data_IF_882076409606
#
_entry.id   IF_882076409606
#
_cell.length_a   1.000
_cell.length_b   1.000
_cell.length_c   1.000
_cell.angle_alpha   90.00
_cell.angle_beta   90.00
_cell.angle_gamma   90.00
#
_symmetry.space_group_name_H-M   'P 1'
#
loop_
_entity.id
_entity.type
_entity.pdbx_description
1 polymer ?
#
# COMPACT_ATOMS: atom_id res chain seq x y z
N UNK A 1 11.92 -52.00 14.78
CA UNK A 1 11.94 -50.10 14.85
C UNK A 1 13.83 -50.49 15.19
N UNK A 2 13.89 -50.16 13.51
CA UNK A 2 15.30 -49.96 12.98
C UNK A 2 15.75 -48.64 13.02
N UNK A 3 17.00 -48.48 13.61
CA UNK A 3 17.51 -47.20 13.60
C UNK A 3 17.94 -46.73 12.21
N UNK A 4 17.30 -45.55 11.76
CA UNK A 4 17.45 -44.55 11.03
C UNK A 4 19.24 -44.12 11.01
N UNK A 5 20.16 -44.45 10.42
CA UNK A 5 21.17 -43.62 10.38
C UNK A 5 21.16 -42.37 10.19
N UNK A 6 21.19 -41.61 10.82
CA UNK A 6 21.78 -40.02 10.89
C UNK A 6 22.67 -39.55 10.12
N UNK A 7 23.20 -39.74 8.78
CA UNK A 7 24.27 -39.68 8.12
C UNK A 7 24.80 -38.22 8.65
N UNK A 8 26.10 -38.53 8.38
CA UNK A 8 26.97 -36.88 8.68
C UNK A 8 27.01 -36.41 7.08
N UNK A 9 25.58 -36.09 6.85
CA UNK A 9 24.77 -35.45 5.42
C UNK A 9 25.45 -33.90 5.29
N UNK A 10 26.29 -33.82 4.94
CA UNK A 10 26.68 -32.21 4.22
C UNK A 10 25.37 -31.90 3.98
N UNK A 11 24.87 -30.19 5.09
CA UNK A 11 24.06 -29.24 3.68
C UNK A 11 23.60 -29.13 3.14
N UNK A 12 22.78 -29.02 2.45
CA UNK A 12 22.80 -28.72 1.09
C UNK A 12 21.56 -27.75 1.07
N UNK A 13 21.79 -26.76 -0.07
CA UNK A 13 21.33 -25.70 -0.54
C UNK A 13 19.94 -26.43 -1.49
N UNK A 14 19.06 -25.80 -1.40
CA UNK A 14 17.65 -25.88 -2.18
C UNK A 14 16.78 -24.99 -2.43
N UNK A 15 15.80 -25.35 -3.46
CA UNK A 15 14.56 -24.69 -4.00
C UNK A 15 13.31 -25.71 -3.40
N UNK A 16 12.31 -25.32 -3.18
CA UNK A 16 10.91 -25.56 -2.74
C UNK A 16 10.71 -26.27 -4.43
N UNK A 17 10.05 -27.22 -4.40
CA UNK A 17 9.13 -27.73 -5.60
C UNK A 17 7.80 -27.77 -5.12
N UNK A 18 6.67 -28.40 -6.16
CA UNK A 18 5.59 -28.14 -6.07
C UNK A 18 4.84 -29.07 -5.04
N UNK A 19 4.23 -28.40 -3.88
CA UNK A 19 3.07 -29.29 -2.94
C UNK A 19 2.31 -30.19 -3.86
N UNK A 20 2.63 -31.69 -3.35
CA UNK A 20 1.68 -33.09 -3.52
C UNK A 20 0.23 -32.81 -2.60
N UNK A 21 0.54 -32.93 -1.59
CA UNK A 21 -0.66 -32.42 -0.51
C UNK A 21 -0.20 -31.23 0.61
N UNK A 22 -1.03 -31.13 1.29
CA UNK A 22 -0.74 -29.62 2.42
C UNK A 22 0.81 -30.32 3.24
N UNK A 23 0.62 -31.38 3.59
CA UNK A 23 2.01 -31.81 4.53
C UNK A 23 3.02 -32.37 3.92
N UNK A 24 3.13 -32.98 2.50
CA UNK A 24 4.14 -33.42 1.75
C UNK A 24 4.01 -32.87 0.48
N UNK A 25 5.49 -32.56 0.20
CA UNK A 25 5.91 -31.71 -1.34
C UNK A 25 7.27 -32.21 -1.63
N UNK A 26 8.18 -31.26 -2.25
CA UNK A 26 9.35 -32.02 -2.93
C UNK A 26 10.62 -30.61 -2.81
N UNK A 27 11.55 -30.83 -2.75
CA UNK A 27 12.55 -29.70 -2.72
C UNK A 27 13.78 -30.66 -3.72
N UNK A 28 14.42 -29.67 -4.67
CA UNK A 28 15.15 -29.80 -5.54
C UNK A 28 16.36 -29.45 -4.72
N UNK A 29 17.60 -30.31 -4.41
CA UNK A 29 19.04 -30.19 -4.36
C UNK A 29 19.91 -29.66 -5.42
N UNK A 30 20.24 -28.13 -4.93
CA UNK A 30 21.18 -27.32 -5.76
C UNK A 30 22.77 -27.49 -6.19
N UNK A 31 23.24 -27.51 -4.52
CA UNK A 31 24.70 -27.58 -4.13
C UNK A 31 24.84 -28.15 -2.92
N UNK A 32 25.94 -28.57 -2.67
CA UNK A 32 26.53 -29.08 -1.54
C UNK A 32 27.27 -27.93 -0.69
N UNK A 33 27.06 -27.64 1.13
CA UNK A 33 27.77 -26.73 1.35
C UNK A 33 29.26 -27.40 2.33
N UNK A 34 29.82 -26.72 1.69
CA UNK A 34 31.53 -27.10 2.42
C UNK A 34 31.59 -26.40 3.94
N UNK A 35 32.48 -26.66 4.31
CA UNK A 35 33.07 -26.38 5.58
C UNK A 35 33.83 -25.24 5.48
N UNK A 36 33.76 -24.49 4.72
CA UNK A 36 34.47 -22.86 4.33
C UNK A 36 33.55 -21.94 3.37
N UNK A 37 32.35 -22.70 4.02
CA UNK A 37 30.90 -21.62 3.06
C UNK A 37 31.62 -21.25 1.77
N UNK A 38 32.02 -22.90 1.24
CA UNK A 38 31.58 -22.43 -0.51
C UNK A 38 30.93 -23.77 -0.60
N UNK A 39 30.48 -23.48 -1.88
CA UNK A 39 29.67 -24.43 -2.74
C UNK A 39 30.17 -25.30 -3.75
N UNK A 40 29.29 -26.49 -3.62
CA UNK A 40 29.71 -27.40 -5.03
C UNK A 40 28.47 -27.75 -5.59
N UNK A 41 28.13 -27.91 -6.65
CA UNK A 41 26.61 -27.72 -7.43
C UNK A 41 26.60 -29.10 -7.34
N UNK A 42 25.39 -29.71 -6.97
CA UNK A 42 24.99 -31.26 -6.41
C UNK A 42 24.71 -31.62 -8.11
N UNK A 43 24.94 -33.07 -8.02
CA UNK A 43 25.09 -33.73 -9.28
C UNK A 43 23.23 -34.16 -9.26
N UNK A 44 22.45 -34.07 -10.13
CA UNK A 44 21.07 -33.97 -10.26
C UNK A 44 21.00 -35.89 -10.08
N UNK A 45 22.54 -36.49 -10.41
CA UNK A 45 22.39 -38.27 -10.40
C UNK A 45 23.03 -38.36 -8.71
N UNK A 46 22.94 -37.78 -8.00
CA UNK A 46 23.43 -37.76 -6.49
C UNK A 46 22.26 -37.63 -5.62
N UNK A 47 20.95 -37.79 -6.59
CA UNK A 47 19.85 -37.76 -5.98
C UNK A 47 19.20 -38.83 -6.81
N UNK A 48 18.83 -40.30 -6.92
CA UNK A 48 18.14 -40.83 -7.70
C UNK A 48 16.54 -40.61 -7.41
N UNK A 49 15.83 -40.88 -8.83
CA UNK A 49 13.86 -40.54 -9.07
C UNK A 49 14.12 -39.09 -9.08
N UNK A 50 14.28 -38.39 -10.19
CA UNK A 50 13.85 -36.89 -10.51
C UNK A 50 14.98 -36.03 -9.99
N UNK A 51 15.95 -35.80 -9.01
CA UNK A 51 17.14 -35.56 -8.54
C UNK A 51 15.75 -34.64 -7.52
N UNK A 52 15.17 -35.12 -6.61
CA UNK A 52 14.54 -34.50 -5.81
C UNK A 52 14.79 -35.12 -3.81
N UNK A 53 14.56 -34.76 -3.21
CA UNK A 53 13.85 -34.76 -1.81
C UNK A 53 12.75 -34.27 -1.37
N UNK A 54 12.25 -35.81 -1.17
CA UNK A 54 10.90 -35.97 -0.35
C UNK A 54 10.67 -35.21 1.38
N UNK A 55 9.44 -34.41 1.33
CA UNK A 55 9.46 -33.78 2.50
C UNK A 55 8.08 -34.54 2.98
N UNK A 56 8.65 -35.22 4.33
CA UNK A 56 7.96 -36.59 4.49
C UNK A 56 6.69 -35.82 5.36
N UNK A 57 7.07 -34.55 5.97
CA UNK A 57 5.97 -33.62 6.61
C UNK A 57 6.27 -32.16 6.71
N UNK A 58 5.65 -31.25 7.50
CA UNK A 58 5.52 -30.06 7.42
C UNK A 58 6.13 -29.45 6.31
N UNK A 59 5.57 -29.77 5.22
CA UNK A 59 6.28 -28.69 3.81
C UNK A 59 4.84 -28.02 3.91
N UNK A 60 3.92 -27.13 4.39
CA UNK A 60 3.64 -25.85 4.29
C UNK A 60 4.70 -24.98 5.43
N UNK A 61 5.16 -25.77 5.95
CA UNK A 61 6.60 -24.69 6.63
C UNK A 61 7.65 -24.17 5.82
N UNK A 62 7.68 -24.98 4.52
CA UNK A 62 8.21 -24.44 3.85
C UNK A 62 8.00 -23.46 2.67
N UNK A 63 6.54 -24.23 2.12
CA UNK A 63 5.75 -23.10 1.24
C UNK A 63 5.78 -21.53 1.62
N UNK A 64 5.36 -21.30 3.19
CA UNK A 64 4.93 -20.44 3.58
C UNK A 64 6.29 -19.35 3.78
N UNK A 65 7.12 -20.07 4.47
CA UNK A 65 8.43 -19.56 4.86
C UNK A 65 9.82 -19.15 3.52
N UNK A 66 9.82 -19.83 2.24
CA UNK A 66 10.47 -19.30 1.64
C UNK A 66 9.73 -19.25 0.28
N UNK A 67 9.79 -17.84 -0.40
CA UNK A 67 9.07 -17.93 -1.90
C UNK A 67 9.85 -18.53 -3.04
N UNK A 68 9.09 -18.80 -4.10
CA UNK A 68 9.89 -19.25 -5.36
C UNK A 68 10.85 -19.22 -5.75
N UNK A 69 11.71 -19.35 -6.03
CA UNK A 69 13.46 -19.29 -6.46
C UNK A 69 14.16 -18.84 -5.03
N UNK A 70 13.86 -19.04 -3.77
CA UNK A 70 14.63 -18.52 -2.61
C UNK A 70 15.25 -19.58 -2.33
N UNK A 71 16.40 -19.67 -1.83
CA UNK A 71 16.99 -21.04 -1.80
C UNK A 71 17.07 -20.90 -0.36
N UNK A 72 16.87 -22.11 0.40
CA UNK A 72 16.83 -22.35 1.83
C UNK A 72 18.10 -23.27 2.13
N UNK A 73 18.88 -23.74 2.89
CA UNK A 73 19.64 -24.66 3.45
C UNK A 73 18.42 -25.79 4.01
N UNK A 74 18.99 -26.99 3.89
CA UNK A 74 18.32 -28.24 4.47
C UNK A 74 19.79 -28.66 5.50
N UNK A 75 19.66 -29.11 6.11
CA UNK A 75 20.70 -29.34 7.07
C UNK A 75 21.00 -30.51 7.50
N UNK A 76 19.29 -31.18 7.71
CA UNK A 76 19.29 -32.75 7.57
C UNK A 76 18.45 -33.63 6.33
N UNK A 77 18.93 -34.52 6.03
CA UNK A 77 18.18 -35.69 5.15
C UNK A 77 18.76 -36.68 5.44
N UNK A 78 17.46 -38.15 4.95
CA UNK A 78 17.73 -39.32 5.36
C UNK A 78 17.98 -40.11 4.14
N UNK A 79 18.58 -41.22 4.09
CA UNK A 79 18.03 -41.65 2.96
C UNK A 79 17.25 -43.52 3.50
N UNK A 80 16.71 -43.85 2.63
CA UNK A 80 16.37 -45.12 2.81
C UNK A 80 16.96 -45.78 1.66
N UNK A 81 17.79 -46.96 2.11
CA UNK A 81 18.49 -47.36 1.29
C UNK A 81 17.86 -49.48 0.72
N UNK A 82 16.92 -49.04 1.08
CA UNK A 82 15.86 -50.60 0.25
C UNK A 82 15.95 -50.33 -0.94
N UNK A 83 16.49 -50.95 -1.83
CA UNK A 83 16.45 -51.59 -3.21
C UNK A 83 15.39 -51.18 -3.64
N UNK A 84 14.25 -51.24 -3.45
CA UNK A 84 13.01 -50.74 -4.13
C UNK A 84 12.65 -49.16 -4.31
N UNK A 85 13.68 -48.79 -3.74
CA UNK A 85 13.09 -47.17 -3.75
C UNK A 85 14.24 -46.64 -4.96
N UNK A 86 15.57 -47.71 -5.13
CA UNK A 86 16.71 -46.99 -5.50
C UNK A 86 16.03 -47.02 -7.26
N UNK A 87 14.97 -48.34 -7.21
CA UNK A 87 15.28 -49.32 -8.99
C UNK A 87 13.88 -48.16 -9.49
N UNK A 88 13.20 -47.69 -8.71
CA UNK A 88 12.11 -47.20 -9.10
C UNK A 88 11.96 -45.29 -9.26
N UNK A 89 11.72 -45.33 -10.65
CA UNK A 89 11.75 -44.09 -10.56
C UNK A 89 10.41 -42.63 -10.09
N UNK A 90 9.93 -43.39 -9.39
CA UNK A 90 8.62 -43.13 -8.70
C UNK A 90 8.60 -43.03 -7.48
N UNK A 91 9.96 -43.48 -6.58
CA UNK A 91 9.71 -43.13 -5.29
C UNK A 91 11.15 -43.03 -5.05
N UNK A 92 11.04 -41.65 -3.86
CA UNK A 92 12.34 -40.88 -3.65
C UNK A 92 12.90 -41.63 -2.55
N UNK A 93 14.46 -41.68 -2.31
CA UNK A 93 15.21 -42.29 -1.74
C UNK A 93 15.54 -41.47 -1.08
N UNK A 94 15.37 -40.25 -0.69
CA UNK A 94 16.05 -38.88 -0.04
C UNK A 94 14.92 -38.53 0.52
N UNK A 95 15.01 -38.81 2.10
CA UNK A 95 13.83 -37.45 2.83
C UNK A 95 13.75 -36.60 3.85
N UNK A 96 13.43 -35.47 4.26
CA UNK A 96 13.30 -34.70 5.40
C UNK A 96 12.37 -34.71 5.76
N UNK A 97 12.33 -33.29 6.90
CA UNK A 97 11.15 -33.22 7.50
C UNK A 97 11.27 -31.73 7.49
N UNK A 98 10.17 -30.95 7.18
CA UNK A 98 10.09 -29.31 6.71
C UNK A 98 10.87 -28.54 7.86
N UNK A 99 10.99 -29.02 9.33
CA UNK A 99 11.71 -28.30 10.43
C UNK A 99 13.28 -28.47 9.81
N UNK A 100 13.95 -29.57 9.16
CA UNK A 100 15.01 -29.22 8.50
C UNK A 100 15.43 -28.24 7.91
N UNK A 101 14.67 -27.33 7.29
CA UNK A 101 14.96 -26.32 6.23
C UNK A 101 15.33 -25.18 6.75
N UNK A 102 16.41 -24.51 7.06
CA UNK A 102 16.79 -23.22 7.72
C UNK A 102 16.63 -21.91 6.55
N UNK A 103 16.86 -21.11 6.79
CA UNK A 103 16.75 -19.53 5.82
C UNK A 103 17.94 -19.04 6.25
N UNK A 104 18.28 -18.91 4.79
CA UNK A 104 20.19 -18.11 4.80
C UNK A 104 20.08 -17.00 4.87
N UNK A 105 21.67 -16.45 5.71
CA UNK A 105 21.53 -15.06 5.97
C UNK A 105 21.11 -14.36 4.84
N UNK A 106 21.30 -13.00 5.49
CA UNK A 106 20.31 -11.78 3.94
C UNK A 106 21.50 -11.80 3.08
N UNK A 107 23.06 -12.44 3.12
CA UNK A 107 23.93 -11.64 2.56
C UNK A 107 24.46 -13.03 1.73
N UNK A 108 23.97 -14.52 2.05
CA UNK A 108 24.15 -15.55 1.05
C UNK A 108 23.09 -15.76 0.16
N UNK A 109 23.50 -15.70 -0.93
CA UNK A 109 23.38 -16.01 -2.23
C UNK A 109 22.34 -15.18 -2.92
N UNK A 110 23.49 -14.01 -2.80
CA UNK A 110 22.58 -13.09 -3.45
C UNK A 110 22.66 -13.32 -5.14
N UNK A 111 21.19 -13.10 -5.96
CA UNK A 111 21.13 -12.91 -7.23
C UNK A 111 21.87 -12.00 -7.94
N UNK A 112 22.83 -12.71 -9.17
CA UNK A 112 23.30 -11.24 -10.28
C UNK A 112 22.42 -11.17 -11.50
N UNK A 113 21.94 -10.10 -11.90
CA UNK A 113 21.42 -10.09 -12.74
C UNK A 113 22.30 -9.63 -14.11
N UNK A 114 22.58 -10.13 -14.83
CA UNK A 114 23.14 -9.80 -16.09
C UNK A 114 22.38 -8.38 -16.90
N UNK A 115 22.75 -7.29 -17.03
CA UNK A 115 22.60 -6.54 -17.35
C UNK A 115 22.96 -4.98 -17.43
N UNK A 116 22.89 -4.16 -17.97
CA UNK A 116 23.60 -2.25 -17.45
C UNK A 116 23.06 -2.00 -16.66
N UNK A 117 24.08 -1.63 -15.63
CA UNK A 117 23.73 -0.85 -14.29
C UNK A 117 22.30 0.14 -14.80
N UNK A 118 21.36 0.68 -14.35
CA UNK A 118 20.25 1.04 -14.63
C UNK A 118 20.82 2.79 -14.24
N UNK A 119 20.22 3.32 -14.39
CA UNK A 119 20.66 5.39 -14.16
C UNK A 119 20.06 5.20 -13.13
N UNK A 120 20.46 5.96 -11.97
CA UNK A 120 20.30 6.61 -11.11
C UNK A 120 18.97 7.62 -11.10
N UNK A 121 18.58 8.42 -12.15
CA UNK A 121 17.32 8.83 -12.37
C UNK A 121 16.04 8.28 -12.67
N UNK A 122 16.26 6.98 -12.94
CA UNK A 122 15.51 5.87 -13.33
C UNK A 122 15.47 4.48 -13.22
N UNK A 123 15.83 4.30 -12.00
CA UNK A 123 16.67 2.86 -11.55
C UNK A 123 15.36 1.17 -11.47
N UNK A 124 15.22 1.21 -12.36
CA UNK A 124 14.46 0.52 -13.64
C UNK A 124 15.66 -0.71 -14.13
N UNK A 125 15.35 -2.17 -13.56
CA UNK A 125 15.97 -2.68 -14.53
C UNK A 125 14.93 -3.21 -15.58
N UNK A 126 15.89 -3.67 -16.89
CA UNK A 126 15.01 -4.08 -18.32
C UNK A 126 14.38 -5.52 -17.55
N UNK A 127 15.39 -6.32 -16.83
CA UNK A 127 15.11 -7.69 -16.84
C UNK A 127 13.65 -7.71 -16.00
N UNK A 128 12.36 -8.37 -16.45
CA UNK A 128 11.15 -8.91 -15.44
C UNK A 128 11.25 -10.31 -15.11
N UNK A 129 12.42 -10.87 -14.49
CA UNK A 129 12.65 -12.05 -14.33
C UNK A 129 11.94 -11.72 -12.85
N UNK A 130 11.86 -13.00 -12.40
CA UNK A 130 10.99 -13.37 -10.71
C UNK A 130 12.82 -13.20 -9.86
N UNK A 131 12.82 -12.04 -8.95
CA UNK A 131 13.53 -12.52 -8.01
C UNK A 131 13.21 -12.81 -6.65
N UNK A 132 14.37 -13.96 -6.07
CA UNK A 132 13.97 -13.87 -5.01
C UNK A 132 14.17 -12.72 -3.87
N UNK A 133 13.22 -12.76 -3.02
CA UNK A 133 13.22 -11.75 -1.49
C UNK A 133 14.60 -11.39 -0.70
N UNK A 134 15.75 -11.24 -1.87
CA UNK A 134 17.05 -11.03 -1.33
C UNK A 134 17.72 -9.65 -2.31
N UNK A 135 18.68 -9.28 -0.82
CA UNK A 135 19.24 -8.17 -1.87
C UNK A 135 20.23 -9.15 -3.17
N UNK A 136 20.43 -7.81 -4.68
CA UNK A 136 20.61 -8.45 -5.49
C UNK A 136 21.94 -7.21 -5.71
N UNK A 137 23.00 -8.42 -7.02
CA UNK A 137 23.66 -7.37 -7.77
C UNK A 137 23.72 -7.53 -9.25
N UNK A 138 23.98 -6.31 -10.09
CA UNK A 138 23.99 -6.16 -11.06
C UNK A 138 25.45 -6.37 -11.62
N UNK A 139 25.29 -6.88 -12.76
CA UNK A 139 26.76 -7.06 -13.88
C UNK A 139 26.58 -6.89 -15.09
N UNK A 140 27.09 -5.65 -15.24
CA UNK A 140 27.48 -4.81 -16.55
C UNK A 140 28.24 -5.50 -17.45
N UNK A 141 28.90 -6.83 -17.58
CA UNK A 141 29.69 -7.48 -18.21
C UNK A 141 31.05 -6.80 -17.61
N UNK A 142 31.59 -5.57 -17.12
CA UNK A 142 32.49 -4.98 -16.84
C UNK A 142 33.00 -5.09 -15.11
N UNK A 143 31.61 -4.59 -14.48
CA UNK A 143 32.31 -3.85 -13.41
C UNK A 143 30.34 -4.92 -12.50
N UNK A 144 30.80 -5.53 -11.28
CA UNK A 144 29.59 -5.89 -10.47
C UNK A 144 29.38 -4.88 -9.45
N UNK A 145 28.33 -4.14 -9.60
CA UNK A 145 27.72 -3.13 -8.60
C UNK A 145 26.47 -4.10 -7.64
N UNK A 146 26.59 -3.48 -6.35
CA UNK A 146 25.64 -3.78 -5.51
C UNK A 146 25.99 -3.46 -4.10
N UNK A 147 25.57 -3.94 -2.68
CA UNK A 147 24.29 -4.92 -2.89
C UNK A 147 23.20 -3.71 -3.42
N UNK A 148 21.83 -3.96 -3.90
CA UNK A 148 20.38 -3.18 -3.86
C UNK A 148 19.22 -4.01 -3.40
N UNK A 149 18.23 -3.20 -2.95
CA UNK A 149 17.33 -3.56 -2.64
C UNK A 149 16.23 -3.64 -3.48
N UNK A 150 14.98 -4.10 -4.18
CA UNK A 150 14.38 -4.13 -4.70
C UNK A 150 12.95 -4.08 -4.40
N UNK A 151 12.06 -3.35 -5.55
CA UNK A 151 10.25 -3.50 -5.20
C UNK A 151 9.70 -3.52 -6.32
N UNK A 152 9.08 -4.20 -6.61
CA UNK A 152 8.24 -4.03 -8.06
C UNK A 152 6.91 -3.66 -7.93
N UNK A 153 6.89 -2.01 -8.64
CA UNK A 153 5.62 -1.46 -9.46
C UNK A 153 5.28 -2.07 -10.64
N UNK A 154 4.15 -0.54 -10.72
CA UNK A 154 3.67 -0.82 -12.34
C UNK A 154 4.80 0.02 -13.34
N UNK A 155 5.75 -0.10 -13.03
CA UNK A 155 6.19 0.58 -14.34
C UNK A 155 7.90 -0.92 -14.30
N UNK A 156 8.01 -1.37 -13.07
CA UNK A 156 8.63 -2.62 -13.27
C UNK A 156 9.55 -2.75 -11.77
N UNK A 157 10.83 -3.66 -12.16
CA UNK A 157 11.67 -3.89 -10.71
C UNK A 157 12.64 -2.78 -10.95
N UNK A 158 12.25 -2.02 -9.24
CA UNK A 158 13.11 -0.59 -9.13
C UNK A 158 13.81 -1.54 -8.00
N UNK A 159 15.08 -0.40 -8.50
CA UNK A 159 15.93 -0.70 -7.27
C UNK A 159 16.42 0.36 -6.60
N UNK A 160 17.10 0.16 -5.45
CA UNK A 160 17.94 0.64 -4.13
C UNK A 160 19.06 0.76 -3.79
N UNK A 161 19.85 1.45 -3.43
CA UNK A 161 21.42 0.99 -2.70
C UNK A 161 20.59 0.04 -1.12
N UNK A 162 21.50 -1.11 -1.14
CA UNK A 162 21.21 -1.81 -0.22
C UNK A 162 22.25 -1.26 0.56
N UNK A 163 22.05 -0.99 2.19
CA UNK A 163 22.73 -0.89 3.29
C UNK A 163 23.76 -2.24 3.75
N UNK A 164 24.83 -2.22 3.82
CA UNK A 164 25.33 -3.77 4.21
C UNK A 164 26.09 -3.18 5.56
N UNK A 165 26.15 -3.95 6.27
CA UNK A 165 27.18 -3.32 7.60
C UNK A 165 28.18 -4.01 7.53
N UNK A 166 27.94 -4.71 6.34
CA UNK A 166 29.39 -5.66 5.92
C UNK A 166 30.62 -5.15 5.32
N UNK A 167 29.75 -4.46 4.42
CA UNK A 167 30.79 -4.02 3.10
C UNK A 167 31.22 -2.42 3.80
N UNK A 168 31.05 -1.75 4.83
CA UNK A 168 31.01 -0.21 5.17
C UNK A 168 30.84 0.76 4.23
N UNK A 169 29.61 0.30 3.59
CA UNK A 169 29.26 1.07 2.64
C UNK A 169 29.47 2.73 2.87
N UNK A 170 28.95 3.95 2.55
CA UNK A 170 28.45 4.87 2.57
C UNK A 170 26.71 4.84 2.47
N UNK A 171 26.11 5.53 2.94
CA UNK A 171 24.80 5.95 3.24
C UNK A 171 24.34 6.22 1.06
N UNK A 172 23.25 5.38 0.83
CA UNK A 172 23.20 5.33 -0.58
C UNK A 172 23.87 5.05 -1.97
N UNK A 173 25.21 4.35 -1.31
CA UNK A 173 26.60 3.96 -2.24
C UNK A 173 26.30 2.50 -2.28
N UNK A 174 26.88 2.48 -3.10
CA UNK A 174 26.94 0.57 -3.67
C UNK A 174 28.50 0.60 -4.11
N UNK A 175 28.92 -0.95 -4.01
CA UNK A 175 29.92 -1.25 -3.93
C UNK A 175 30.23 -1.79 -5.45
N UNK A 176 31.60 -1.45 -6.02
CA UNK A 176 31.65 -1.50 -7.39
C UNK A 176 32.91 -2.26 -7.62
N UNK A 177 32.94 -3.15 -8.44
CA UNK A 177 34.23 -3.98 -8.40
C UNK A 177 34.58 -4.37 -10.15
N UNK A 178 35.66 -4.80 -10.60
CA UNK A 178 35.70 -5.38 -12.09
C UNK A 178 35.49 -6.70 -11.59
N UNK A 179 34.63 -7.64 -12.85
CA UNK A 179 34.13 -8.84 -12.06
C UNK A 179 35.06 -10.15 -12.61
N UNK A 180 36.49 -9.71 -12.86
CA UNK A 180 37.86 -10.83 -12.46
C UNK A 180 38.16 -10.92 -11.23
N UNK A 181 37.72 -9.73 -10.19
CA UNK A 181 38.57 -10.00 -9.26
C UNK A 181 37.64 -10.36 -7.96
N UNK A 182 36.32 -10.88 -8.47
CA UNK A 182 35.08 -11.39 -7.19
C UNK A 182 34.78 -12.73 -8.39
N UNK A 183 34.94 -13.02 -9.96
CA UNK A 183 34.49 -14.22 -10.16
C UNK A 183 34.53 -15.36 -9.32
N UNK A 184 35.35 -16.15 -8.66
CA UNK A 184 35.91 -16.81 -7.54
C UNK A 184 34.57 -16.85 -6.85
N UNK A 185 33.93 -15.89 -6.45
CA UNK A 185 32.68 -15.71 -5.60
C UNK A 185 31.18 -15.46 -6.33
N UNK A 186 31.07 -16.34 -7.51
CA UNK A 186 30.57 -16.51 -8.29
C UNK A 186 30.23 -17.85 -8.63
N UNK A 187 28.60 -18.63 -8.30
CA UNK A 187 27.96 -19.90 -8.67
C UNK A 187 27.51 -19.47 -9.46
N UNK A 188 27.61 -20.09 -10.99
CA UNK A 188 26.31 -20.39 -11.73
C UNK A 188 25.78 -21.51 -11.72
N UNK A 189 24.32 -21.42 -12.03
CA UNK A 189 23.62 -22.81 -12.25
C UNK A 189 23.02 -22.98 -13.43
N UNK A 190 23.55 -23.74 -14.11
CA UNK A 190 23.33 -23.83 -15.23
C UNK A 190 22.06 -24.88 -15.93
N UNK A 191 21.76 -25.56 -14.91
CA UNK A 191 20.53 -26.61 -14.84
C UNK A 191 19.37 -25.91 -14.45
N UNK A 192 18.21 -24.73 -14.02
CA UNK A 192 17.03 -24.37 -14.12
C UNK A 192 15.93 -25.05 -15.10
N UNK A 193 16.71 -26.07 -16.22
CA UNK A 193 15.82 -25.95 -17.26
C UNK A 193 14.68 -26.63 -17.35
N UNK A 194 14.17 -27.41 -15.87
CA UNK A 194 13.18 -28.26 -16.75
C UNK A 194 12.21 -28.05 -15.43
N UNK A 195 12.71 -27.02 -14.75
CA UNK A 195 11.36 -26.69 -13.21
C UNK A 195 10.28 -25.26 -13.61
N UNK A 196 11.17 -24.36 -14.25
CA UNK A 196 10.56 -22.95 -13.96
C UNK A 196 11.22 -21.71 -14.75
N UNK A 197 10.31 -20.96 -14.96
CA UNK A 197 10.74 -19.46 -15.59
C UNK A 197 11.67 -18.84 -15.08
N UNK A 198 13.14 -19.43 -16.09
CA UNK A 198 15.07 -19.09 -15.04
C UNK A 198 14.89 -17.80 -14.41
N UNK A 199 15.11 -18.22 -13.36
CA UNK A 199 15.58 -17.15 -12.50
C UNK A 199 16.68 -16.60 -12.53
N UNK A 200 17.95 -15.60 -11.87
CA UNK A 200 19.11 -15.56 -12.04
C UNK A 200 19.80 -16.86 -12.28
N UNK A 201 21.04 -16.78 -13.05
CA UNK A 201 21.78 -18.03 -13.39
C UNK A 201 23.24 -17.99 -12.21
N UNK A 202 23.20 -16.82 -12.43
CA UNK A 202 24.67 -16.78 -11.27
C UNK A 202 23.92 -16.01 -10.20
N UNK A 203 25.20 -16.24 -8.71
CA UNK A 203 24.50 -15.83 -7.55
C UNK A 203 26.26 -15.57 -6.78
N UNK A 204 26.47 -14.57 -6.30
CA UNK A 204 27.27 -14.37 -5.23
C UNK A 204 27.16 -15.60 -3.67
N UNK A 205 28.12 -16.49 -3.76
CA UNK A 205 27.59 -17.28 -2.49
C UNK A 205 27.64 -16.41 -1.66
N UNK A 206 28.74 -15.45 -1.02
CA UNK A 206 29.18 -15.10 0.18
C UNK A 206 29.24 -14.05 0.29
N UNK A 207 28.49 -12.48 0.21
CA UNK A 207 28.73 -11.11 0.22
C UNK A 207 30.03 -10.86 1.16
N UNK A 208 30.51 -11.91 2.50
CA UNK A 208 31.60 -11.31 3.35
C UNK A 208 32.80 -11.21 2.73
N UNK A 209 32.88 -12.16 1.83
CA UNK A 209 33.94 -12.30 1.28
C UNK A 209 34.65 -11.19 -0.05
N UNK A 210 33.74 -10.27 -0.57
CA UNK A 210 33.94 -9.09 -0.95
C UNK A 210 34.99 -8.20 0.01
N UNK A 211 34.56 -7.94 1.37
CA UNK A 211 35.12 -7.00 2.27
C UNK A 211 37.02 -7.18 1.74
N UNK A 212 37.00 -8.18 1.35
CA UNK A 212 38.96 -9.04 0.99
C UNK A 212 39.44 -8.40 -0.45
N UNK A 213 38.38 -8.29 -1.21
CA UNK A 213 38.23 -7.21 -2.64
C UNK A 213 39.42 -5.98 -2.20
N UNK A 214 39.57 -5.56 -3.24
CA UNK A 214 39.70 -3.52 -2.98
C UNK A 214 38.93 -3.78 -3.88
N UNK A 215 38.18 -1.90 -3.78
CA UNK A 215 36.55 -1.64 -4.28
C UNK A 215 36.30 -0.29 -4.66
N UNK A 216 35.84 0.11 -5.18
CA UNK A 216 35.07 1.78 -5.33
C UNK A 216 33.58 1.39 -4.73
N UNK A 217 33.13 2.87 -3.93
CA UNK A 217 31.96 3.12 -4.16
C UNK A 217 31.28 3.88 -4.83
N UNK A 218 30.16 3.81 -5.33
CA UNK A 218 29.40 4.26 -6.54
C UNK A 218 28.38 4.65 -5.51
N UNK A 219 28.15 6.10 -5.86
CA UNK A 219 26.54 6.97 -5.49
C UNK A 219 25.89 6.66 -6.42
N UNK A 220 24.68 5.89 -5.47
CA UNK A 220 23.08 5.78 -6.39
C UNK A 220 22.43 5.87 -5.58
N UNK A 221 22.13 7.13 -5.25
CA UNK A 221 21.01 7.62 -4.96
C UNK A 221 20.13 8.39 -5.53
N UNK A 222 18.81 7.66 -5.60
CA UNK A 222 17.51 8.13 -6.59
C UNK A 222 16.95 9.58 -6.62
N UNK A 223 16.62 10.45 -7.47
CA UNK A 223 16.22 11.65 -7.20
C UNK A 223 14.99 11.65 -6.22
N UNK A 224 13.84 10.39 -6.21
CA UNK A 224 13.08 10.48 -4.95
C UNK A 224 13.36 10.64 -3.73
N UNK A 225 14.70 10.16 -3.80
CA UNK A 225 15.27 9.41 -2.14
C UNK A 225 16.63 11.21 -1.98
N UNK A 226 17.23 11.06 -3.22
CA UNK A 226 17.86 12.78 -3.08
C UNK A 226 16.82 14.05 -3.29
N UNK A 227 15.83 13.93 -2.93
CA UNK A 227 14.54 14.75 -2.49
C UNK A 227 14.29 14.81 -1.40
N UNK A 228 14.08 13.81 -0.96
CA UNK A 228 13.95 13.40 0.61
C UNK A 228 14.82 13.83 1.42
N UNK A 229 16.99 13.70 0.86
CA UNK A 229 17.43 14.20 1.46
C UNK A 229 18.02 15.14 1.45
N UNK A 230 17.55 16.01 0.14
CA UNK A 230 18.15 17.85 0.28
C UNK A 230 16.82 18.59 1.58
N UNK A 231 15.55 18.03 1.70
CA UNK A 231 14.98 18.32 2.49
C UNK A 231 15.40 17.91 3.63
N UNK A 232 15.93 17.07 4.46
CA UNK A 232 16.43 16.40 5.92
C UNK A 232 17.44 17.74 5.70
N UNK A 233 18.16 17.83 5.18
CA UNK A 233 20.00 18.61 4.93
C UNK A 233 19.10 20.28 4.79
N UNK A 234 18.80 20.53 3.60
CA UNK A 234 18.37 22.18 3.58
C UNK A 234 17.82 22.76 4.31
N UNK A 235 16.21 21.74 4.51
CA UNK A 235 15.27 22.26 5.56
C UNK A 235 15.07 22.05 6.83
N UNK A 236 15.90 20.76 7.72
CA UNK A 236 16.06 19.96 8.38
C UNK A 236 14.18 19.16 8.78
N UNK A 237 13.54 19.31 7.50
CA UNK A 237 12.06 18.48 7.58
C UNK A 237 12.71 17.10 6.88
N UNK A 238 11.69 15.90 7.23
CA UNK A 238 11.81 14.95 6.44
C UNK A 238 10.46 14.54 5.32
N UNK A 239 9.80 15.78 5.74
CA UNK A 239 8.51 15.08 5.30
C UNK A 239 7.90 16.84 4.15
N UNK A 240 8.31 17.95 4.39
CA UNK A 240 8.15 18.98 3.44
C UNK A 240 7.88 18.45 2.02
N UNK A 241 6.85 18.59 1.71
CA UNK A 241 6.43 18.72 0.16
C UNK A 241 7.61 20.05 -0.59
N UNK A 242 7.94 19.96 -1.78
CA UNK A 242 8.78 20.54 -2.18
C UNK A 242 7.61 21.49 -3.30
N UNK A 243 7.13 22.73 -2.56
CA UNK A 243 6.69 24.16 -3.23
C UNK A 243 7.46 25.09 -3.74
N UNK A 244 7.40 26.15 -4.08
CA UNK A 244 8.04 27.24 -5.23
C UNK A 244 8.58 27.97 -3.57
N UNK A 245 8.38 27.87 -2.44
CA UNK A 245 9.04 28.41 -1.47
C UNK A 245 10.58 27.70 -0.95
N UNK A 246 10.60 26.13 -0.63
CA UNK A 246 10.91 25.05 -0.22
C UNK A 246 12.24 24.82 -1.27
N UNK A 247 11.53 24.85 -2.79
CA UNK A 247 12.59 25.05 -3.57
C UNK A 247 13.99 26.17 -4.00
N UNK A 248 13.08 27.45 -3.68
CA UNK A 248 14.41 28.85 -3.83
C UNK A 248 14.77 28.76 -2.28
N UNK A 249 14.80 28.10 -1.27
CA UNK A 249 15.53 27.82 0.26
C UNK A 249 16.52 26.69 -0.65
N UNK A 250 16.08 25.87 -1.38
CA UNK A 250 17.10 24.79 -1.59
C UNK A 250 18.01 25.44 -2.60
N UNK A 251 17.70 26.28 -3.87
CA UNK A 251 18.45 26.96 -4.63
C UNK A 251 19.28 27.84 -3.69
N UNK A 252 19.37 28.80 -2.76
CA UNK A 252 20.08 28.91 -1.83
C UNK A 252 20.90 28.31 -1.12
N UNK A 253 20.61 27.37 -0.15
CA UNK A 253 20.98 26.29 0.37
C UNK A 253 22.04 25.70 -0.88
N UNK A 254 22.33 25.65 -2.07
CA UNK A 254 22.75 24.61 -3.10
C UNK A 254 23.85 25.70 -3.73
N UNK A 255 23.46 27.23 -3.71
CA UNK A 255 24.73 27.84 -4.27
C UNK A 255 25.65 28.35 -2.38
N UNK A 256 25.21 28.40 -1.35
CA UNK A 256 25.61 28.64 -0.43
C UNK A 256 26.85 28.03 0.30
N UNK A 257 26.96 26.54 0.19
CA UNK A 257 27.10 25.26 0.62
C UNK A 257 28.04 24.80 -0.60
N UNK A 258 29.48 25.38 -0.31
CA UNK A 258 30.77 24.25 -0.48
C UNK A 258 31.19 23.16 0.49
N UNK A 259 30.49 23.34 1.43
CA UNK A 259 31.05 21.62 2.27
C UNK A 259 30.03 21.24 2.84
N UNK A 260 28.67 20.48 2.60
CA UNK A 260 28.20 20.18 3.02
C UNK A 260 28.47 17.98 3.48
N UNK A 261 28.63 17.74 4.49
CA UNK A 261 28.88 16.69 4.10
C UNK A 261 27.60 15.30 3.70
N UNK A 262 28.69 14.77 2.84
CA UNK A 262 27.71 13.95 1.75
C UNK A 262 27.00 14.22 0.47
N UNK A 263 27.38 15.52 0.37
CA UNK A 263 26.83 16.40 -0.87
C UNK A 263 28.39 16.04 -1.81
N UNK A 264 28.55 15.65 -2.94
CA UNK A 264 29.32 15.49 -3.91
C UNK A 264 28.90 16.52 -5.19
N UNK A 265 29.66 16.70 -5.92
CA UNK A 265 29.33 17.49 -6.93
C UNK A 265 28.41 16.96 -7.90
N UNK A 266 28.23 15.78 -8.16
CA UNK A 266 27.24 15.03 -8.98
C UNK A 266 25.74 15.14 -8.30
N UNK A 267 25.84 15.17 -7.12
CA UNK A 267 24.33 15.17 -6.20
C UNK A 267 23.84 16.35 -6.32
N UNK A 268 24.68 17.67 -6.13
CA UNK A 268 24.71 18.51 -6.44
C UNK A 268 23.85 19.48 -7.86
N UNK A 269 24.35 18.47 -8.63
CA UNK A 269 24.17 19.39 -10.17
C UNK A 269 22.56 18.32 -10.33
N UNK A 270 22.66 17.63 -9.59
CA UNK A 270 21.10 16.52 -9.60
C UNK A 270 19.87 17.67 -9.18
N UNK A 271 20.48 17.86 -7.80
CA UNK A 271 19.29 18.73 -7.15
C UNK A 271 18.94 20.10 -7.92
N UNK A 272 20.63 20.53 -8.61
CA UNK A 272 19.87 21.77 -9.28
C UNK A 272 19.22 21.22 -11.12
N UNK A 273 19.38 20.39 -11.17
CA UNK A 273 18.19 19.60 -12.45
C UNK A 273 16.79 19.35 -12.00
N UNK A 274 16.79 19.09 -11.03
CA UNK A 274 15.56 18.19 -10.23
C UNK A 274 14.70 19.76 -9.84
N UNK A 275 15.60 20.85 -9.57
CA UNK A 275 14.65 21.70 -9.25
C UNK A 275 13.82 22.56 -10.03
N UNK A 276 13.90 22.50 -11.26
CA UNK A 276 12.93 22.97 -11.91
C UNK A 276 11.77 22.19 -13.01
N UNK A 277 12.27 20.81 -12.71
CA UNK A 277 11.30 19.88 -13.31
C UNK A 277 9.89 19.74 -12.23
N UNK A 278 10.40 19.74 -10.70
CA UNK A 278 9.53 19.22 -10.22
C UNK A 278 8.64 20.83 -9.24
N UNK A 279 9.23 21.80 -9.97
CA UNK A 279 8.18 23.32 -10.03
C UNK A 279 6.94 23.02 -11.23
N UNK A 280 7.78 22.70 -12.08
CA UNK A 280 6.39 22.33 -13.72
C UNK A 280 5.76 21.58 -13.15
N UNK A 281 6.01 20.14 -12.35
CA UNK A 281 4.95 19.21 -12.32
C UNK A 281 4.19 19.66 -11.00
N UNK A 282 5.05 20.30 -10.01
CA UNK A 282 3.53 20.95 -9.19
C UNK A 282 2.71 21.94 -9.47
N UNK A 283 3.03 22.61 -10.48
CA UNK A 283 2.05 23.51 -11.43
C UNK A 283 1.30 22.70 -12.14
N UNK A 284 1.86 21.62 -12.63
CA UNK A 284 0.71 20.92 -13.57
C UNK A 284 -0.03 20.06 -12.66
N UNK A 285 0.36 19.32 -11.56
CA UNK A 285 -0.40 18.50 -10.70
C UNK A 285 -1.56 19.56 -9.91
N UNK A 286 -1.17 20.87 -9.13
CA UNK A 286 -2.19 21.74 -8.92
C UNK A 286 -3.10 21.56 -10.30
N UNK A 287 -2.69 21.99 -11.11
CA UNK A 287 -3.82 22.30 -12.33
C UNK A 287 -4.78 21.23 -12.31
N UNK A 288 -4.31 20.40 -12.70
CA UNK A 288 -4.99 18.62 -12.73
C UNK A 288 -5.71 18.38 -12.15
N UNK A 289 -5.12 18.60 -10.56
CA UNK A 289 -5.91 18.14 -9.04
C UNK A 289 -7.59 18.92 -9.48
N UNK A 290 -7.00 20.55 -9.62
CA UNK A 290 -8.26 21.91 -10.26
C UNK A 290 -9.03 21.23 -11.03
N UNK A 291 -8.32 20.80 -12.09
CA UNK A 291 -9.76 20.57 -13.01
C UNK A 291 -10.29 19.44 -12.83
N UNK A 292 -9.77 18.53 -12.06
CA UNK A 292 -10.52 17.18 -11.45
C UNK A 292 -11.40 17.52 -10.76
N UNK A 293 -11.16 18.49 -9.65
CA UNK A 293 -11.95 18.73 -8.42
C UNK A 293 -13.34 19.56 -9.14
N UNK A 294 -12.67 20.43 -10.04
CA UNK A 294 -13.83 21.80 -10.79
C UNK A 294 -14.45 21.48 -11.90
N UNK A 295 -14.04 20.64 -12.70
CA UNK A 295 -14.25 20.22 -14.04
C UNK A 295 -15.11 18.74 -14.58
N UNK A 296 -14.22 17.90 -13.79
CA UNK A 296 -14.43 16.13 -13.61
C UNK A 296 -16.04 16.27 -12.74
N UNK A 297 -16.84 15.02 -12.95
CA UNK A 297 -18.37 14.92 -12.33
C UNK A 297 -17.69 14.38 -11.27
N UNK A 298 -16.55 13.24 -11.12
CA UNK A 298 -16.21 12.38 -9.82
C UNK A 298 -15.63 13.41 -9.24
N UNK A 299 -14.66 14.55 -9.18
CA UNK A 299 -14.14 15.28 -8.32
C UNK A 299 -15.14 16.26 -7.80
N UNK A 300 -16.64 16.63 -8.79
CA UNK A 300 -17.44 17.37 -8.04
C UNK A 300 -17.96 16.69 -7.13
N UNK A 301 -18.78 15.43 -7.08
CA UNK A 301 -19.32 14.51 -6.44
C UNK A 301 -18.12 13.92 -4.70
N UNK A 302 -16.86 14.40 -4.97
CA UNK A 302 -16.14 14.26 -3.93
C UNK A 302 -16.39 15.98 -2.71
N UNK A 303 -16.49 16.93 -3.55
CA UNK A 303 -16.47 18.65 -3.13
C UNK A 303 -17.75 18.03 -2.25
N UNK A 304 -18.78 18.03 -3.17
CA UNK A 304 -20.14 17.65 -2.48
C UNK A 304 -20.25 17.30 -1.80
N UNK A 305 -19.97 16.00 -1.15
CA UNK A 305 -20.20 14.83 -0.33
C UNK A 305 -19.25 15.56 0.98
N UNK A 306 -18.14 15.92 0.35
CA UNK A 306 -17.24 16.95 1.90
C UNK A 306 -17.99 17.62 2.48
N UNK A 307 -18.99 19.26 1.50
CA UNK A 307 -19.43 20.17 2.24
C UNK A 307 -20.68 19.23 2.19
N UNK A 308 -20.80 18.29 2.54
CA UNK A 308 -22.36 17.41 2.64
C UNK A 308 -22.22 17.11 4.31
N UNK A 309 -20.79 16.68 4.23
CA UNK A 309 -20.18 15.56 5.35
C UNK A 309 -19.84 16.87 6.73
N UNK A 310 -19.34 17.90 6.07
CA UNK A 310 -19.33 18.86 6.97
C UNK A 310 -19.74 20.33 7.19
N UNK A 311 -21.53 19.78 6.56
CA UNK A 311 -22.57 20.86 6.36
C UNK A 311 -22.41 21.79 8.04
N UNK A 312 -22.42 21.45 9.19
CA UNK A 312 -22.62 22.11 10.08
C UNK A 312 -21.56 22.84 10.50
N UNK A 313 -20.49 22.62 9.69
CA UNK A 313 -19.20 23.78 9.94
C UNK A 313 -19.08 24.66 8.73
N UNK A 314 -19.71 24.95 8.01
CA UNK A 314 -19.97 25.83 6.53
C UNK A 314 -21.39 26.48 6.95
N UNK A 315 -22.67 25.85 7.19
CA UNK A 315 -23.31 26.91 7.21
C UNK A 315 -24.11 26.70 8.63
N UNK A 316 -23.72 27.11 9.71
CA UNK A 316 -23.71 26.90 11.19
C UNK A 316 -24.38 28.39 11.52
N UNK A 317 -23.88 29.23 11.16
CA UNK A 317 -24.68 30.52 11.57
C UNK A 317 -25.77 30.76 10.40
N UNK A 318 -25.76 30.25 9.01
CA UNK A 318 -27.06 30.42 8.38
C UNK A 318 -28.22 29.53 9.07
N UNK A 319 -28.18 28.19 9.79
CA UNK A 319 -28.95 27.44 10.10
C UNK A 319 -29.95 27.86 11.07
N UNK A 320 -28.79 28.27 12.10
CA UNK A 320 -29.19 29.02 13.11
C UNK A 320 -29.96 30.18 12.97
N UNK A 321 -30.02 31.48 12.09
CA UNK A 321 -30.55 32.10 11.70
C UNK A 321 -31.83 31.52 11.20
N UNK A 322 -32.13 30.68 10.67
CA UNK A 322 -33.32 30.05 10.01
C UNK A 322 -33.91 29.26 11.18
N UNK A 323 -33.62 28.65 11.83
CA UNK A 323 -33.95 28.04 13.39
C UNK A 323 -34.89 29.47 13.67
N UNK A 324 -33.96 30.67 14.50
CA UNK A 324 -34.63 32.12 15.05
C UNK A 324 -35.51 32.16 14.34
N UNK A 325 -35.75 32.57 12.97
CA UNK A 325 -37.01 32.72 12.25
C UNK A 325 -38.04 32.24 11.95
N UNK A 326 -37.71 30.68 12.00
CA UNK A 326 -38.74 29.64 12.04
C UNK A 326 -39.62 29.99 13.65
N UNK A 327 -38.77 30.05 14.68
CA UNK A 327 -39.34 30.33 15.94
C UNK A 327 -40.10 31.69 16.03
N UNK A 328 -39.55 32.78 15.75
CA UNK A 328 -40.22 33.94 15.67
C UNK A 328 -41.84 33.85 14.74
N UNK A 329 -41.65 33.22 13.81
CA UNK A 329 -43.18 32.69 12.88
C UNK A 329 -43.84 32.27 13.91
N UNK A 330 -43.50 30.86 14.39
CA UNK A 330 -44.10 30.38 15.16
C UNK A 330 -44.67 30.68 16.70
N UNK A 331 -44.01 31.75 17.11
CA UNK A 331 -44.65 32.48 18.29
C UNK A 331 -45.82 33.46 17.75
N UNK A 332 -45.72 33.95 16.54
CA UNK A 332 -47.03 34.89 15.74
C UNK A 332 -47.54 34.08 15.46
N UNK A 333 -47.82 33.07 14.69
CA UNK A 333 -49.14 32.41 14.34
C UNK A 333 -49.89 31.87 15.79
N UNK A 334 -49.09 31.14 16.89
CA UNK A 334 -49.82 31.20 18.12
C UNK A 334 -50.59 32.31 18.94
N UNK A 335 -50.25 33.56 18.48
CA UNK A 335 -50.47 34.98 18.95
C UNK A 335 -51.93 34.89 18.34
N UNK A 336 -51.58 34.71 17.37
CA UNK A 336 -52.53 35.38 15.97
C UNK A 336 -53.83 33.96 16.27
N UNK A 337 -53.39 32.66 16.38
CA UNK A 337 -54.70 31.89 16.91
C UNK A 337 -55.73 32.16 18.30
N UNK A 338 -54.83 32.68 19.18
CA UNK A 338 -55.30 32.72 20.33
C UNK A 338 -56.12 34.08 20.05
N UNK A 339 -56.18 35.30 19.58
CA UNK A 339 -56.99 36.55 19.34
C UNK A 339 -57.80 35.74 18.53
N UNK A 340 -57.85 34.93 17.48
CA UNK A 340 -58.98 34.30 16.47
C UNK A 340 -59.78 33.83 16.96
N UNK A 341 -59.58 32.62 18.05
CA UNK A 341 -60.79 31.68 18.89
C UNK A 341 -60.82 33.06 19.91
N UNK A 342 -60.69 34.11 20.34
CA UNK A 342 -61.05 34.64 21.10
C UNK A 342 -61.98 35.65 20.16
N UNK A 343 -61.71 36.35 19.03
CA UNK A 343 -62.90 36.63 18.29
C UNK A 343 -64.49 36.18 18.31
N UNK A 344 -63.85 34.84 17.81
CA UNK A 344 -64.65 33.28 17.56
C UNK A 344 -65.86 33.33 18.41
N UNK A 345 -65.00 32.79 20.07
CA UNK A 345 -66.12 33.14 21.04
C UNK A 345 -67.01 34.54 21.55
N UNK A 346 -66.44 35.69 21.25
CA UNK A 346 -67.37 36.73 21.20
C UNK A 346 -68.22 36.69 19.97
N UNK A 347 -68.09 36.26 18.95
CA UNK A 347 -69.30 36.48 18.09
C UNK A 347 -70.64 35.43 18.29
N UNK A 348 -70.15 34.55 18.64
CA UNK A 348 -70.93 33.04 19.11
C UNK A 348 -71.72 34.18 20.54
N UNK A 349 -71.22 34.41 21.21
CA UNK A 349 -72.12 35.05 22.15
C UNK A 349 -73.37 36.22 21.88
N UNK A 350 -72.98 37.32 20.87
CA UNK A 350 -73.65 38.06 19.99
C UNK A 350 -74.59 37.77 19.18
N UNK A 351 -74.43 36.39 18.56
CA UNK A 351 -75.17 35.68 18.13
C UNK A 351 -76.01 34.99 18.91
N UNK A 352 -75.92 33.82 20.00
CA UNK A 352 -76.65 33.66 21.07
C UNK A 352 -77.72 35.22 21.78
N UNK A 353 -77.31 36.15 22.00
CA UNK A 353 -78.01 37.06 21.68
C UNK A 353 -79.03 37.50 21.22
N UNK A 354 -78.56 38.10 19.85
CA UNK A 354 -79.57 38.13 18.54
C UNK A 354 -80.51 37.18 18.97
N UNK A 355 -80.34 36.03 18.59
CA UNK A 355 -81.24 34.86 18.49
C UNK A 355 -82.48 35.00 19.54
N UNK A 356 -81.86 35.47 20.86
CA UNK A 356 -82.75 35.64 22.27
C UNK A 356 -83.90 36.88 21.86
N UNK A 357 -83.41 37.91 21.46
CA UNK A 357 -83.63 39.18 20.67
C UNK A 357 -84.78 38.77 19.74
N UNK A 358 -84.43 38.00 18.62
CA UNK A 358 -85.14 37.52 17.52
C UNK A 358 -86.63 36.87 18.12
N UNK A 359 -86.57 35.86 19.02
CA UNK A 359 -87.39 34.84 19.85
C UNK A 359 -88.66 36.05 20.16
N UNK A 360 -87.69 36.84 21.46
CA UNK A 360 -88.52 37.69 21.58
C UNK A 360 -89.51 38.45 21.32
N UNK A 361 -88.94 39.35 19.77
CA UNK A 361 -89.64 39.91 19.05
C UNK A 361 -90.91 39.08 18.57
N UNK A 362 -90.54 38.13 17.63
CA UNK A 362 -91.40 37.06 16.98
C UNK A 362 -92.64 37.15 18.38
N UNK A 363 -92.42 36.57 19.12
CA UNK A 363 -93.56 36.34 20.45
C UNK A 363 -94.19 37.34 20.46
N UNK A 364 -93.92 38.67 20.95
CA UNK A 364 -94.04 39.52 20.88
C UNK A 364 -95.20 40.24 19.54
N UNK A 365 -94.77 40.22 18.10
CA UNK A 365 -95.73 40.22 17.06
C UNK A 365 -96.82 39.29 16.40
N UNK A 366 -96.60 37.47 17.05
CA UNK A 366 -97.52 36.98 17.21
C UNK A 366 -98.50 37.03 18.56
N UNK A 367 -98.39 38.09 19.24
CA UNK A 367 -99.44 38.57 20.55
C UNK A 367 -100.42 39.79 20.36
N UNK A 368 -99.36 40.63 19.24
CA UNK A 368 -99.78 41.56 18.92
C UNK A 368 -101.12 41.23 17.58
N UNK A 369 -100.46 40.37 16.60
CA UNK A 369 -101.43 39.74 15.84
C UNK A 369 -102.76 39.16 16.55
N UNK A 370 -102.62 38.02 17.18
CA UNK A 370 -103.49 37.83 17.61
C UNK A 370 -104.75 38.41 18.85
N UNK A 371 -104.00 39.48 19.27
CA UNK A 371 -105.16 40.64 19.75
C UNK A 371 -105.83 40.99 18.43
N UNK A 372 -105.08 41.44 17.54
CA UNK A 372 -105.66 42.16 16.56
C UNK A 372 -106.82 41.06 15.90
N UNK A 373 -106.63 39.78 15.73
CA UNK A 373 -107.16 39.41 15.06
C UNK A 373 -108.56 38.78 16.06
N UNK A 374 -108.50 38.99 17.37
CA UNK A 374 -109.91 38.99 18.40
C UNK A 374 -110.84 40.17 18.63
N UNK A 375 -110.03 40.99 18.00
CA UNK A 375 -110.37 42.18 18.19
C UNK A 375 -111.62 43.13 16.82
N UNK A 376 -111.21 42.59 15.66
CA UNK A 376 -111.73 42.06 14.29
C UNK A 376 -112.92 41.09 14.69
N UNK A 377 -112.50 39.80 15.08
CA UNK A 377 -113.55 39.11 15.14
C UNK A 377 -114.90 40.05 16.20
N UNK A 378 -114.42 40.33 17.30
CA UNK A 378 -115.54 40.93 18.12
C UNK A 378 -116.35 42.12 17.36
N UNK A 379 -115.43 42.56 16.17
CA UNK A 379 -116.15 43.55 15.61
C UNK A 379 -117.11 43.11 14.27
N UNK A 380 -117.15 41.82 13.94
CA UNK A 380 -117.25 41.04 12.56
C UNK A 380 -118.97 40.54 13.18
N UNK A 381 -118.56 39.72 14.37
CA UNK A 381 -119.95 39.26 15.34
C UNK A 381 -120.79 39.42 15.74
N UNK A 382 -120.74 41.41 15.73
CA UNK A 382 -121.70 42.74 16.28
C UNK A 382 -122.55 43.16 14.69
N UNK A 383 -122.09 42.87 13.62
CA UNK A 383 -123.14 42.69 12.67
C UNK A 383 -123.62 41.88 12.45
#
# INVERSE_FOLDING_TARGET
MEKTKINDSKPILALKDRPISSDGGFVIPIAYELESNNYTIADRYDFPNNGRIWVSSEYETIDRRFSDYEFFRVNRYSADDNEAYIENDYLEKYWMRGSDAEALKRFEMCPIIKEDLPDVERPYLNSIAPLPNRSVFVNDNTYLFGPFEWTKDDEGIRLSAAQSPLLGLKPDHVFKVKIPEVSQFIIKFDNFKNHFSLPPAEYLFNTNFLKAVEYNQQDYISDDRLVTWGNKNFLKSSIAKLNRKTATEWLEAVKNLKNLTGMDTNRRDRIVKLIPKMLEESTQQASFINNFLTNESEGQKIVDQYLVDNKDKFFKDQLKHIEERAEKEAVKLRRDMYFLRAKRDQLYREMEELNKKKKEEQTRYEQERKQELRSIEERIGKL
#
